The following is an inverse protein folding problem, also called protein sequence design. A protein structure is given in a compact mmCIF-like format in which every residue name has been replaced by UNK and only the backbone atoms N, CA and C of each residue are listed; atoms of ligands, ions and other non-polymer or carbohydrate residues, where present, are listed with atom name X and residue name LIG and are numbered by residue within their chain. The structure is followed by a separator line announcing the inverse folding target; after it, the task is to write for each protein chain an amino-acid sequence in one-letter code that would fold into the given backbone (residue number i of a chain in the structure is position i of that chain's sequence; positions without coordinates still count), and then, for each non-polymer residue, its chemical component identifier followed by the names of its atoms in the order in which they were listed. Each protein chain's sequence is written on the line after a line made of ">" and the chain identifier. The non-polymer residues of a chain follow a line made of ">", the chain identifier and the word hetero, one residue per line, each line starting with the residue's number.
data_IF_267332091129
#
_entry.id   IF_267332091129
#
_cell.length_a   1.000
_cell.length_b   1.000
_cell.length_c   1.000
_cell.angle_alpha   90.00
_cell.angle_beta   90.00
_cell.angle_gamma   90.00
#
_symmetry.space_group_name_H-M   'P 1'
#
loop_
_entity.id
_entity.type
_entity.pdbx_description
1 polymer ?
#
# COMPACT_ATOMS: atom_id res chain seq x y z
N UNK A 1 3.16 15.16 -15.45
CA UNK A 1 3.82 14.97 -13.86
C UNK A 1 3.38 13.91 -13.26
N UNK A 2 4.39 12.99 -12.89
CA UNK A 2 4.01 11.45 -12.01
C UNK A 2 4.04 12.03 -10.55
N UNK A 3 2.52 11.54 -9.92
CA UNK A 3 2.05 12.43 -8.59
C UNK A 3 2.41 11.18 -7.87
N UNK A 4 3.37 11.46 -6.76
CA UNK A 4 3.96 10.47 -6.15
C UNK A 4 3.50 10.55 -4.83
N UNK A 5 2.42 10.13 -3.91
CA UNK A 5 1.94 10.04 -3.04
C UNK A 5 2.43 9.07 -1.88
N UNK A 6 3.12 9.98 -1.11
CA UNK A 6 3.95 8.77 0.12
C UNK A 6 2.81 8.37 0.96
N UNK A 7 2.29 7.36 1.30
CA UNK A 7 1.28 6.69 2.09
C UNK A 7 1.78 5.42 3.06
N UNK A 8 1.10 5.56 4.07
CA UNK A 8 1.43 4.13 5.00
C UNK A 8 0.31 3.36 5.55
N UNK A 9 0.28 2.45 6.34
CA UNK A 9 -0.61 1.90 6.53
C UNK A 9 -2.16 3.10 7.42
N UNK A 10 -1.74 3.85 7.77
CA UNK A 10 -2.73 4.95 8.29
C UNK A 10 -3.55 5.56 6.76
N UNK A 11 -3.44 5.17 5.50
CA UNK A 11 -3.85 5.25 4.83
C UNK A 11 -5.28 5.23 4.63
N UNK A 12 -6.38 6.61 4.34
CA UNK A 12 -7.31 6.76 5.00
C UNK A 12 -8.55 6.35 4.43
N UNK A 13 -7.70 5.95 2.85
CA UNK A 13 -8.72 5.58 1.67
C UNK A 13 -8.69 7.02 0.74
N UNK A 14 -9.67 7.10 -0.27
CA UNK A 14 -10.12 8.39 -0.89
C UNK A 14 -10.22 7.79 -2.62
N UNK A 15 -10.59 8.57 -3.73
CA UNK A 15 -10.71 8.11 -4.92
C UNK A 15 -9.78 9.18 -5.63
N UNK A 16 -8.57 8.63 -6.29
CA UNK A 16 -7.47 9.44 -7.19
C UNK A 16 -7.23 8.92 -8.40
N UNK A 17 -8.27 9.22 -9.13
CA UNK A 17 -8.40 8.10 -10.59
C UNK A 17 -7.17 8.59 -11.49
N UNK A 18 -6.25 9.41 -11.20
CA UNK A 18 -5.64 9.84 -12.46
C UNK A 18 -4.00 9.58 -11.56
N UNK A 19 -4.07 9.01 -10.35
CA UNK A 19 -2.50 8.57 -9.93
C UNK A 19 -2.32 7.24 -11.04
N UNK A 20 -1.34 6.87 -10.83
CA UNK A 20 -0.73 5.74 -12.07
C UNK A 20 0.44 5.50 -11.26
N UNK A 21 0.95 6.32 -10.35
CA UNK A 21 2.49 5.44 -9.73
C UNK A 21 1.98 5.63 -8.31
N UNK A 22 2.30 4.53 -7.03
CA UNK A 22 2.13 4.54 -5.97
C UNK A 22 3.10 4.07 -5.25
N UNK A 23 4.08 4.70 -4.14
CA UNK A 23 5.10 4.21 -3.48
C UNK A 23 4.73 4.49 -1.97
N UNK A 24 4.74 3.33 -1.54
CA UNK A 24 4.59 3.11 0.14
C UNK A 24 5.43 3.05 1.02
N UNK A 25 5.59 3.50 2.04
CA UNK A 25 6.88 3.39 3.20
C UNK A 25 5.68 2.91 4.47
N UNK A 26 6.38 1.75 4.83
CA UNK A 26 5.86 1.62 6.43
C UNK A 26 6.87 0.86 7.01
N UNK A 27 7.09 1.23 8.81
CA UNK A 27 8.16 0.07 9.24
C UNK A 27 7.25 -0.83 9.88
N UNK A 28 6.15 -0.76 9.72
CA UNK A 28 5.00 -2.15 9.90
C UNK A 28 4.76 -2.79 8.68
N UNK A 29 4.49 -4.07 8.96
CA UNK A 29 3.69 -5.03 8.06
C UNK A 29 2.92 -4.40 7.80
N UNK A 30 2.01 -4.25 6.33
CA UNK A 30 1.26 -3.79 5.47
C UNK A 30 -0.16 -5.07 5.66
N UNK A 31 -0.96 -4.93 6.46
CA UNK A 31 -2.41 -5.21 6.68
C UNK A 31 -3.03 -5.47 5.30
N UNK A 32 -3.88 -6.45 4.95
CA UNK A 32 -4.66 -7.00 3.90
C UNK A 32 -5.73 -6.31 3.59
N UNK A 33 -6.04 -5.57 4.32
CA UNK A 33 -7.27 -4.11 4.38
C UNK A 33 -6.56 -3.09 3.79
N UNK A 34 -5.52 -2.67 4.29
CA UNK A 34 -4.38 -1.53 3.67
C UNK A 34 -4.77 -1.96 2.03
N UNK A 35 -4.20 -3.14 1.55
CA UNK A 35 -4.11 -3.22 0.20
C UNK A 35 -5.66 -3.12 -0.43
N UNK A 36 -6.66 -3.63 0.03
CA UNK A 36 -8.18 -2.93 -0.13
C UNK A 36 -8.74 -1.86 -0.50
N UNK A 37 -7.68 -1.26 0.56
CA UNK A 37 -8.03 0.59 0.72
C UNK A 37 -7.66 1.33 -0.53
N UNK A 38 -5.79 0.33 -0.96
CA UNK A 38 -5.43 1.26 -1.94
C UNK A 38 -6.15 0.57 -3.73
N UNK A 39 -6.51 -0.35 -3.55
CA UNK A 39 -7.28 -0.92 -4.76
C UNK A 39 -8.31 -0.05 -5.05
N UNK A 40 -9.29 0.06 -3.82
CA UNK A 40 -10.58 0.91 -4.29
C UNK A 40 -10.06 2.63 -4.87
N UNK A 41 -8.75 2.72 -4.39
CA UNK A 41 -8.60 4.54 -4.32
C UNK A 41 -8.15 4.54 -5.42
N UNK A 42 -7.15 3.69 -5.76
CA UNK A 42 -6.43 3.78 -7.11
C UNK A 42 -7.20 3.03 -8.80
N UNK A 43 -7.82 3.22 -8.85
CA UNK A 43 -8.26 2.05 -10.10
C UNK A 43 -7.81 2.11 -11.15
N UNK A 44 -6.56 3.06 -11.42
CA UNK A 44 -5.78 2.88 -12.56
C UNK A 44 -4.69 2.87 -12.48
N UNK A 45 -3.87 2.39 -11.15
CA UNK A 45 -2.26 2.37 -10.52
C UNK A 45 -2.18 1.36 -11.65
N UNK A 46 -0.56 1.34 -12.63
CA UNK A 46 0.10 1.31 -13.05
C UNK A 46 1.43 0.64 -12.34
N UNK A 47 1.58 1.05 -11.28
CA UNK A 47 2.82 0.83 -10.74
C UNK A 47 2.61 0.70 -9.12
N UNK A 48 2.66 -0.16 -7.96
CA UNK A 48 2.75 -0.21 -6.88
C UNK A 48 4.37 -0.79 -6.27
N UNK A 49 4.64 0.19 -5.54
CA UNK A 49 5.96 -0.27 -5.15
C UNK A 49 6.02 -0.09 -3.41
N UNK A 50 6.65 -1.26 -3.10
CA UNK A 50 6.12 -1.70 -1.17
C UNK A 50 7.60 -1.21 -0.95
N UNK A 51 7.62 -0.22 -0.16
CA UNK A 51 9.43 -0.06 1.18
C UNK A 51 8.82 -0.56 2.52
N UNK A 52 9.21 -1.62 2.45
CA UNK A 52 9.36 -2.12 3.88
C UNK A 52 10.58 -2.26 4.76
N UNK A 53 11.36 -1.68 5.59
CA UNK A 53 12.28 -1.56 6.00
C UNK A 53 13.18 -2.48 6.79
N UNK A 54 11.67 -3.00 7.81
CA UNK A 54 11.89 -4.28 8.76
C UNK A 54 11.36 -5.40 8.65
N UNK A 55 11.88 -6.45 8.36
CA UNK A 55 11.96 -7.52 8.07
C UNK A 55 10.53 -8.30 8.43
N UNK A 56 9.36 -8.32 7.70
CA UNK A 56 8.18 -8.89 8.27
C UNK A 56 8.28 -10.31 9.95
N UNK A 57 8.75 -10.03 10.44
CA UNK A 57 9.03 -11.31 11.31
C UNK A 57 7.87 -12.34 11.57
N UNK A 58 7.01 -11.39 11.71
CA UNK A 58 5.59 -12.22 12.29
C UNK A 58 4.70 -12.10 11.50
N UNK A 59 4.54 -12.81 9.95
CA UNK A 59 3.43 -13.45 9.32
C UNK A 59 3.33 -14.82 9.68
N UNK A 60 2.74 -15.36 10.87
CA UNK A 60 2.45 -16.67 11.53
C UNK A 60 1.62 -17.00 10.37
N UNK A 61 2.09 -17.99 9.65
CA UNK A 61 1.30 -18.60 8.70
C UNK A 61 0.96 -19.90 9.81
N UNK A 62 -0.37 -19.42 9.85
CA UNK A 62 -0.85 -20.44 10.66
C UNK A 62 -1.43 -21.48 9.34
N UNK A 63 -0.42 -22.46 9.28
CA UNK A 63 -1.21 -23.03 8.34
C UNK A 63 -2.56 -24.40 9.81
N UNK A 64 -3.50 -24.06 9.27
CA UNK A 64 -4.31 -25.12 9.17
C UNK A 64 -4.44 -26.57 9.16
#
# INVERSE_FOLDING_TARGET
>A
MSYYQFTSNLFPGGYYPYVRFVSLYDEHAFEHEFFLRIAQSFPLIQKLVLNNAKRQQYKQSYKS
#
